data_IF_253829660847
#
_entry.id   IF_253829660847
#
_cell.length_a   1.000
_cell.length_b   1.000
_cell.length_c   1.000
_cell.angle_alpha   90.00
_cell.angle_beta   90.00
_cell.angle_gamma   90.00
#
_symmetry.space_group_name_H-M   'P 1'
#
loop_
_entity.id
_entity.type
_entity.pdbx_description
1 polymer ?
#
# COMPACT_ATOMS: atom_id res chain seq x y z
N UNK A 1 8.43 -10.79 -19.72
CA UNK A 1 7.71 -9.83 -18.46
C UNK A 1 9.35 -9.05 -18.43
N UNK A 2 9.10 -7.77 -17.94
CA UNK A 2 10.27 -7.21 -17.92
C UNK A 2 10.63 -7.17 -15.99
N UNK A 3 11.66 -7.23 -15.82
CA UNK A 3 12.23 -6.93 -14.45
C UNK A 3 11.63 -6.43 -13.38
N UNK A 4 10.97 -6.86 -12.54
CA UNK A 4 10.64 -6.38 -11.37
C UNK A 4 10.73 -6.76 -10.06
N UNK A 5 10.71 -5.76 -9.02
CA UNK A 5 10.60 -6.40 -7.45
C UNK A 5 8.94 -6.26 -6.92
N UNK A 6 9.06 -7.00 -6.16
CA UNK A 6 7.67 -7.74 -5.41
C UNK A 6 8.19 -7.49 -3.57
N UNK A 7 7.00 -6.78 -2.89
CA UNK A 7 7.76 -7.11 -1.12
C UNK A 7 6.95 -8.42 -0.82
N UNK A 8 7.49 -8.87 -0.13
CA UNK A 8 7.11 -9.99 0.49
C UNK A 8 7.22 -9.85 1.95
N UNK A 9 5.51 -10.38 2.39
CA UNK A 9 5.16 -9.36 3.48
C UNK A 9 4.18 -10.97 4.49
N UNK A 10 4.51 -10.60 5.81
CA UNK A 10 4.05 -11.95 6.48
C UNK A 10 2.46 -11.45 6.66
N UNK A 11 1.94 -12.92 6.60
CA UNK A 11 0.75 -12.92 6.99
C UNK A 11 0.38 -14.30 7.79
N UNK A 12 -0.18 -13.85 9.13
CA UNK A 12 -0.60 -14.90 10.18
C UNK A 12 -1.89 -16.03 9.72
N UNK A 13 -3.03 -15.08 8.78
CA UNK A 13 -3.44 -16.24 8.22
C UNK A 13 -3.72 -15.88 6.63
N UNK A 14 -3.57 -17.39 5.62
CA UNK A 14 -3.67 -16.05 4.22
C UNK A 14 -4.80 -16.46 4.07
N UNK A 15 -6.53 -17.28 4.47
CA UNK A 15 -7.95 -16.90 4.39
C UNK A 15 -8.34 -15.94 4.50
N UNK A 16 -7.91 -15.23 5.85
CA UNK A 16 -8.10 -13.99 6.06
C UNK A 16 -7.48 -12.57 5.27
N UNK A 17 -6.38 -12.90 5.04
CA UNK A 17 -5.24 -11.94 4.20
C UNK A 17 -5.59 -11.80 2.58
N UNK A 18 -6.50 -13.26 2.13
CA UNK A 18 -6.92 -13.14 0.64
C UNK A 18 -8.00 -12.91 0.77
N UNK A 19 -9.10 -12.57 1.84
CA UNK A 19 -10.41 -12.29 1.69
C UNK A 19 -10.27 -11.06 2.17
N UNK A 20 -9.21 -9.89 3.04
CA UNK A 20 -9.53 -8.74 3.01
C UNK A 20 -8.65 -8.26 1.36
N UNK A 21 -8.02 -8.50 0.83
CA UNK A 21 -7.21 -7.85 -0.77
C UNK A 21 -8.09 -8.04 -1.43
N UNK A 22 -9.15 -9.35 -1.50
CA UNK A 22 -9.64 -9.33 -2.94
C UNK A 22 -10.84 -8.40 -2.68
N UNK A 23 -11.41 -7.91 -1.71
CA UNK A 23 -12.08 -6.53 -1.33
C UNK A 23 -11.54 -5.49 -2.37
N UNK A 24 -9.78 -5.48 -2.45
CA UNK A 24 -9.47 -4.20 -3.19
C UNK A 24 -9.03 -4.55 -4.16
N UNK A 25 -9.76 -6.13 -4.47
CA UNK A 25 -9.46 -6.44 -6.34
C UNK A 25 -8.59 -7.10 -7.05
N UNK A 26 -7.47 -7.50 -5.31
CA UNK A 26 -6.35 -8.27 -5.81
C UNK A 26 -6.86 -9.91 -6.09
N UNK A 27 -6.36 -10.87 -6.64
CA UNK A 27 -6.56 -12.33 -6.97
C UNK A 27 -5.60 -13.07 -6.72
N UNK A 28 -5.86 -14.46 -6.37
CA UNK A 28 -5.03 -15.44 -6.08
C UNK A 28 -4.20 -15.45 -7.18
N UNK A 29 -3.12 -15.67 -7.28
CA UNK A 29 -2.50 -16.01 -8.60
C UNK A 29 -1.61 -17.68 -8.25
N UNK A 30 -1.22 -17.61 -6.75
CA UNK A 30 -0.40 -19.11 -6.18
C UNK A 30 -0.74 -19.15 -4.82
N UNK A 31 -1.30 -20.08 -4.23
CA UNK A 31 -0.87 -20.23 -3.04
C UNK A 31 -1.01 -21.60 -2.94
N UNK A 32 0.03 -21.77 -1.68
CA UNK A 32 0.35 -23.09 -0.86
C UNK A 32 0.46 -22.96 0.47
N UNK A 33 1.09 -24.01 1.23
CA UNK A 33 1.22 -23.39 2.69
C UNK A 33 2.73 -22.71 3.28
N UNK A 34 3.25 -22.56 2.46
CA UNK A 34 4.62 -21.89 2.55
C UNK A 34 4.31 -20.64 1.73
N UNK A 35 3.17 -20.26 1.12
CA UNK A 35 3.52 -18.69 -0.13
C UNK A 35 2.09 -18.91 -0.84
N UNK A 36 2.13 -17.55 -0.45
CA UNK A 36 0.61 -16.78 -1.50
C UNK A 36 1.11 -15.49 -2.22
N UNK A 37 1.07 -15.73 -3.57
CA UNK A 37 0.32 -14.62 -4.70
C UNK A 37 -0.80 -13.66 -4.85
N UNK A 38 -0.68 -12.75 -4.56
CA UNK A 38 -1.97 -11.99 -4.53
C UNK A 38 -1.64 -11.03 -6.08
N UNK A 39 -2.61 -10.71 -6.94
CA UNK A 39 -2.30 -10.06 -7.97
C UNK A 39 -3.12 -8.91 -8.63
N UNK A 40 -3.40 -7.54 -9.05
CA UNK A 40 -3.96 -7.06 -9.35
C UNK A 40 -3.44 -6.07 -10.09
N UNK A 41 -3.44 -6.52 -11.62
CA UNK A 41 -3.30 -5.89 -12.95
C UNK A 41 -1.66 -5.64 -12.70
N UNK A 42 -1.08 -4.87 -12.57
CA UNK A 42 0.75 -4.60 -12.81
C UNK A 42 1.07 -4.90 -11.42
N UNK A 43 0.10 -4.83 -10.25
CA UNK A 43 0.85 -4.65 -9.03
C UNK A 43 1.08 -6.63 -8.23
N UNK A 44 2.07 -7.05 -7.68
CA UNK A 44 1.57 -8.01 -7.20
C UNK A 44 2.40 -7.57 -5.52
N UNK A 45 1.44 -8.97 -4.66
CA UNK A 45 2.23 -9.16 -3.38
C UNK A 45 2.09 -10.44 -3.12
N UNK A 46 3.48 -10.45 -2.35
CA UNK A 46 3.55 -11.82 -1.88
C UNK A 46 3.61 -12.28 -0.28
N UNK A 47 3.36 -13.60 0.02
CA UNK A 47 3.15 -13.58 1.51
C UNK A 47 3.48 -15.02 1.95
N UNK A 48 4.48 -14.58 3.25
CA UNK A 48 5.07 -15.90 3.47
C UNK A 48 4.26 -16.46 4.92
N UNK A 49 3.95 -17.08 5.66
CA UNK A 49 3.13 -17.61 6.76
C UNK A 49 4.20 -17.14 8.05
N UNK A 50 3.28 -16.36 9.24
CA UNK A 50 3.88 -15.51 10.34
C UNK A 50 2.89 -15.68 11.04
N UNK A 51 2.39 -16.85 11.90
CA UNK A 51 0.98 -16.99 12.81
C UNK A 51 1.37 -16.33 13.67
N UNK A 52 2.14 -15.89 14.66
CA UNK A 52 2.70 -15.50 15.88
C UNK A 52 3.19 -13.85 15.55
N UNK A 53 2.83 -13.43 14.37
CA UNK A 53 3.21 -11.83 14.22
C UNK A 53 2.53 -10.70 15.37
N UNK A 54 3.02 -10.13 16.05
CA UNK A 54 2.51 -8.86 16.80
C UNK A 54 2.15 -8.01 15.61
N UNK A 55 1.20 -7.36 15.46
CA UNK A 55 1.46 -6.23 14.77
C UNK A 55 1.31 -5.11 15.31
N UNK A 56 1.28 -4.20 16.73
CA UNK A 56 1.71 -3.69 17.47
C UNK A 56 3.20 -3.55 17.32
N UNK A 57 3.96 -4.63 16.91
CA UNK A 57 5.52 -4.43 17.04
C UNK A 57 5.90 -4.59 15.47
N UNK A 58 5.12 -5.08 15.14
CA UNK A 58 5.80 -4.83 12.73
C UNK A 58 6.62 -3.91 12.58
N UNK A 59 7.21 -4.29 12.09
CA UNK A 59 7.80 -3.09 10.88
C UNK A 59 7.71 -3.16 9.39
N UNK A 60 7.02 -4.66 9.14
CA UNK A 60 6.77 -4.40 7.75
C UNK A 60 5.88 -3.08 6.77
N UNK A 61 6.41 -3.19 5.68
CA UNK A 61 5.32 -2.42 4.90
C UNK A 61 5.82 -1.90 3.55
N UNK A 62 4.89 -2.17 2.44
CA UNK A 62 5.28 -1.97 1.44
C UNK A 62 4.40 -0.14 0.79
N UNK A 63 5.40 0.19 -0.56
CA UNK A 63 4.58 1.05 -1.13
C UNK A 63 3.98 0.71 -2.49
N UNK A 64 2.78 1.01 -2.58
CA UNK A 64 1.93 0.82 -3.96
C UNK A 64 1.50 1.77 -4.27
N UNK A 65 2.12 1.74 -6.00
CA UNK A 65 2.41 3.01 -6.78
C UNK A 65 0.99 3.30 -7.58
N UNK A 66 0.39 4.41 -7.43
CA UNK A 66 -0.67 3.64 -7.93
C UNK A 66 -1.59 4.67 -9.14
N UNK A 67 -1.62 4.58 -10.47
CA UNK A 67 -2.15 5.46 -11.11
C UNK A 67 -3.66 6.10 -10.32
N UNK A 68 -4.33 5.90 -10.02
CA UNK A 68 -5.37 6.39 -9.28
C UNK A 68 -5.39 5.80 -8.32
N UNK A 69 -5.26 6.98 -7.39
CA UNK A 69 -5.35 6.79 -5.99
C UNK A 69 -6.51 6.78 -5.21
N UNK A 70 -7.69 7.90 -5.78
CA UNK A 70 -9.37 7.80 -5.67
C UNK A 70 -9.83 6.69 -6.22
N UNK A 71 -9.61 6.16 -6.85
CA UNK A 71 -10.32 4.80 -7.00
C UNK A 71 -9.83 3.92 -6.09
N UNK A 72 -9.01 3.88 -5.67
CA UNK A 72 -8.22 2.56 -4.58
C UNK A 72 -8.81 2.75 -3.15
N UNK A 73 -8.68 4.33 -2.40
CA UNK A 73 -9.65 4.98 -1.25
C UNK A 73 -11.17 4.44 -1.11
N UNK A 74 -11.73 4.41 -2.58
CA UNK A 74 -13.02 3.94 -2.05
C UNK A 74 -13.34 2.58 -1.84
N UNK A 75 -12.48 1.94 -2.81
CA UNK A 75 -12.27 0.68 -2.50
C UNK A 75 -12.13 -0.07 -0.72
N UNK A 76 -10.64 0.95 -0.63
CA UNK A 76 -10.68 0.67 1.17
C UNK A 76 -11.55 0.94 2.27
N UNK A 77 -12.20 2.25 1.27
CA UNK A 77 -13.59 2.35 2.42
C UNK A 77 -14.78 1.25 2.06
N UNK A 78 -14.75 0.83 1.08
CA UNK A 78 -15.97 -0.24 0.66
C UNK A 78 -15.31 -1.63 1.61
N UNK A 79 -14.31 -1.78 1.79
CA UNK A 79 -13.75 -3.05 2.26
C UNK A 79 -13.86 -2.94 4.29
N UNK A 80 -14.03 -1.67 4.30
CA UNK A 80 -14.57 -1.47 6.20
C UNK A 80 -13.06 -0.86 6.65
N UNK A 81 -11.91 -0.59 5.89
CA UNK A 81 -11.26 -0.13 6.61
C UNK A 81 -11.57 1.29 7.43
N UNK A 82 -11.26 1.40 9.08
CA UNK A 82 -11.58 2.35 9.43
C UNK A 82 -10.61 3.67 9.11
N UNK A 83 -10.95 4.79 9.20
CA UNK A 83 -9.89 5.83 9.34
C UNK A 83 -9.30 6.21 11.16
N UNK A 84 -8.81 5.11 11.48
CA UNK A 84 -8.04 5.55 13.01
C UNK A 84 -6.58 5.72 13.15
N UNK A 85 -6.24 6.20 14.03
CA UNK A 85 -4.42 6.09 14.49
C UNK A 85 -3.97 4.86 14.98
N UNK A 86 -5.03 3.72 15.63
CA UNK A 86 -4.58 2.88 16.15
C UNK A 86 -5.73 1.57 15.87
N UNK A 87 -4.90 0.21 16.22
CA UNK A 87 -5.58 -1.05 15.34
C UNK A 87 -4.96 -1.09 14.51
N UNK A 88 -5.50 -2.45 13.70
CA UNK A 88 -5.29 -2.77 12.42
C UNK A 88 -6.95 -3.86 12.24
N UNK A 89 -7.26 -3.88 10.75
CA UNK A 89 -6.82 -3.07 9.72
C UNK A 89 -7.31 -1.48 9.78
N UNK A 90 -6.49 -0.59 9.56
CA UNK A 90 -7.14 0.73 8.90
C UNK A 90 -6.29 1.33 8.07
N UNK A 91 -6.90 2.39 8.10
CA UNK A 91 -6.60 4.12 7.40
C UNK A 91 -5.86 4.72 7.72
N UNK A 92 -4.79 5.55 7.32
CA UNK A 92 -4.85 6.85 8.09
C UNK A 92 -5.57 8.29 7.13
N UNK A 93 -5.94 8.99 7.49
CA UNK A 93 -6.43 10.53 6.63
C UNK A 93 -5.92 10.56 5.62
N UNK A 94 -6.29 10.28 4.05
CA UNK A 94 -5.50 11.17 3.33
C UNK A 94 -6.04 12.58 3.09
N UNK A 95 -5.04 13.05 3.13
CA UNK A 95 -4.64 14.46 2.64
C UNK A 95 -5.08 14.64 0.92
N UNK A 96 -5.92 14.81 0.84
CA UNK A 96 -7.08 15.53 -0.18
C UNK A 96 -5.81 15.78 -1.21
N UNK A 97 -6.36 16.15 -2.34
CA UNK A 97 -5.29 17.25 -3.72
C UNK A 97 -5.49 18.77 -3.00
N UNK A 98 -6.24 18.89 -2.04
CA UNK A 98 -6.54 20.01 -1.30
C UNK A 98 -5.58 20.85 -0.39
N UNK A 99 -4.58 19.66 -0.43
CA UNK A 99 -3.15 20.38 1.33
C UNK A 99 -2.55 21.21 0.46
N UNK A 100 -2.65 22.40 0.48
CA UNK A 100 -1.56 23.65 0.21
C UNK A 100 -0.44 22.67 0.37
N UNK A 101 0.60 22.80 -0.57
CA UNK A 101 2.38 21.84 -0.20
C UNK A 101 2.38 23.01 0.77
N UNK A 102 2.59 22.35 1.88
CA UNK A 102 3.42 22.42 2.94
C UNK A 102 4.49 22.86 2.89
N UNK A 103 5.10 24.00 2.65
CA UNK A 103 6.62 24.33 2.42
C UNK A 103 7.15 23.47 3.99
N UNK A 104 8.02 22.33 3.90
CA UNK A 104 8.79 21.64 4.67
C UNK A 104 9.76 22.48 5.18
N UNK A 105 9.26 23.50 6.11
CA UNK A 105 10.64 24.08 6.93
C UNK A 105 11.10 23.27 7.62
N UNK A 106 12.46 22.67 7.72
CA UNK A 106 12.82 21.81 8.60
C UNK A 106 12.85 22.41 10.21
N UNK A 107 12.02 21.29 10.67
CA UNK A 107 12.01 21.03 12.58
C UNK A 107 13.75 21.11 12.84
N UNK A 108 14.19 21.59 13.46
CA UNK A 108 15.16 22.06 14.21
C UNK A 108 14.63 21.19 15.20
N UNK A 109 15.36 19.75 15.58
CA UNK A 109 15.10 18.72 16.64
C UNK A 109 15.19 17.42 16.57
N UNK A 110 16.22 16.96 16.57
CA UNK A 110 16.81 15.60 16.43
C UNK A 110 15.89 14.54 16.91
N UNK A 111 14.89 13.74 16.16
CA UNK A 111 14.30 12.51 16.65
C UNK A 111 14.29 11.52 16.33
N UNK A 112 15.21 10.24 16.02
CA UNK A 112 15.09 8.78 15.43
C UNK A 112 13.74 8.73 14.94
N UNK A 113 13.37 8.35 14.05
CA UNK A 113 12.02 8.17 13.69
C UNK A 113 12.04 6.47 12.79
N UNK A 114 11.21 5.52 13.84
CA UNK A 114 11.32 4.30 13.24
C UNK A 114 10.58 4.34 12.27
N UNK A 115 10.61 3.53 10.90
CA UNK A 115 9.95 2.87 9.67
C UNK A 115 8.83 3.73 9.50
N UNK A 116 8.51 5.02 8.63
CA UNK A 116 7.40 5.52 7.99
C UNK A 116 7.22 4.98 6.92
N UNK A 117 5.79 4.32 6.25
CA UNK A 117 5.32 3.75 5.44
C UNK A 117 4.82 4.84 4.99
N UNK A 118 4.84 5.16 3.29
CA UNK A 118 4.42 6.35 3.01
C UNK A 118 3.73 5.80 1.30
N UNK A 119 2.41 6.33 1.29
CA UNK A 119 1.40 6.21 0.03
C UNK A 119 2.10 7.02 -0.57
N UNK A 120 2.94 6.75 -1.63
CA UNK A 120 3.19 8.00 -2.75
C UNK A 120 2.25 8.07 -3.74
N UNK A 121 1.75 9.02 -4.35
CA UNK A 121 1.08 8.89 -5.56
C UNK A 121 2.64 9.05 -6.65
N UNK A 122 2.20 8.26 -7.71
CA UNK A 122 3.06 9.07 -9.06
C UNK A 122 2.63 10.52 -9.51
N UNK A 123 3.99 10.74 -9.73
CA UNK A 123 3.74 12.47 -10.89
C UNK A 123 3.33 11.80 -11.96
N UNK A 124 2.39 12.62 -12.08
CA UNK A 124 1.66 12.15 -13.97
C UNK A 124 2.79 12.92 -14.75
N UNK A 125 3.46 12.34 -15.58
CA UNK A 125 4.04 12.80 -16.69
C UNK A 125 3.18 13.04 -17.71
N UNK A 126 3.03 14.46 -17.72
CA UNK A 126 2.73 15.17 -18.85
C UNK A 126 3.20 14.71 -19.92
N UNK A 127 2.81 14.03 -20.68
CA UNK A 127 3.14 14.00 -22.21
C UNK A 127 2.45 15.26 -22.80
N UNK A 128 3.93 15.82 -23.06
CA UNK A 128 4.05 16.95 -23.99
C UNK A 128 3.79 16.26 -25.39
N UNK A 129 2.61 16.39 -26.08
CA UNK A 129 2.32 16.18 -27.50
C UNK A 129 3.34 17.08 -27.86
N UNK A 130 4.25 16.77 -28.73
CA UNK A 130 5.32 17.63 -30.20
C UNK A 130 4.25 17.75 -30.54
N UNK A 131 3.58 18.95 -31.64
CA UNK A 131 3.12 19.48 -32.50
C UNK A 131 4.34 19.30 -33.59
N UNK A 132 4.27 18.36 -34.54
CA UNK A 132 5.15 18.28 -35.49
C UNK A 132 4.47 19.38 -36.57
N UNK A 133 5.03 19.95 -37.06
CA UNK A 133 4.45 21.08 -38.37
C UNK A 133 3.72 20.73 -39.47
#
# INVERSE_FOLDING_TARGET
>A
MADHVTPNLPSRDFDVTEAFYAKLGFATSWKDRGWMILQRGGLQLEFFPYPDLDPATSSFGCCLRLDDLDAMVALVNAAGAEEKSTGCPRKSRFAGSAHPRRSMRPSRRGRTMPGWCSIQRRPVRLRRMSRAL
#
